data_IF_648096629573
#
_entry.id   IF_648096629573
#
_cell.length_a   1.000
_cell.length_b   1.000
_cell.length_c   1.000
_cell.angle_alpha   90.00
_cell.angle_beta   90.00
_cell.angle_gamma   90.00
#
_symmetry.space_group_name_H-M   'P 1'
#
loop_
_entity.id
_entity.type
_entity.pdbx_description
1 polymer ?
#
# COMPACT_ATOMS: atom_id res chain seq x y z
N UNK A 1 39.95 34.37 11.34
CA UNK A 1 39.50 35.17 11.65
C UNK A 1 37.90 35.36 10.79
N UNK A 2 36.96 35.94 10.83
CA UNK A 2 35.93 36.36 10.22
C UNK A 2 36.45 36.74 8.56
N UNK A 3 35.79 36.38 7.81
CA UNK A 3 35.35 36.47 6.50
C UNK A 3 34.55 37.38 6.09
N UNK A 4 35.05 38.28 5.42
CA UNK A 4 34.04 39.56 4.52
C UNK A 4 33.52 39.53 3.13
N UNK A 5 32.83 39.36 2.64
CA UNK A 5 32.24 38.92 0.92
C UNK A 5 31.18 39.97 0.59
N UNK A 6 31.43 41.28 -0.62
CA UNK A 6 30.48 41.97 -0.97
C UNK A 6 29.39 40.45 -1.75
N UNK A 7 28.16 40.71 -1.57
CA UNK A 7 27.14 40.15 -2.26
C UNK A 7 26.59 40.41 -3.42
N UNK A 8 26.62 39.80 -4.61
CA UNK A 8 26.76 40.58 -6.00
C UNK A 8 25.11 39.73 -6.47
N UNK A 9 23.92 38.93 -5.49
CA UNK A 9 23.24 38.58 -6.68
C UNK A 9 22.47 37.68 -5.27
N UNK A 10 21.08 37.10 -5.78
CA UNK A 10 20.39 36.09 -4.84
C UNK A 10 20.11 35.30 -6.03
N UNK A 11 19.98 33.71 -5.70
CA UNK A 11 19.48 32.69 -6.33
C UNK A 11 18.24 32.24 -5.43
N UNK A 12 16.56 32.43 -5.77
CA UNK A 12 15.93 32.01 -5.25
C UNK A 12 15.34 30.52 -5.88
N UNK A 13 14.87 29.84 -4.86
CA UNK A 13 14.60 28.51 -5.13
C UNK A 13 13.99 28.25 -6.71
N UNK A 14 14.30 27.46 -8.16
CA UNK A 14 13.11 27.76 -9.17
C UNK A 14 14.02 28.70 -10.28
N UNK A 15 14.98 29.24 -9.38
CA UNK A 15 15.38 30.16 -10.70
C UNK A 15 17.15 29.87 -11.34
N UNK A 16 17.26 30.54 -12.61
CA UNK A 16 18.36 30.06 -13.28
C UNK A 16 19.45 30.48 -12.09
N UNK A 17 20.71 30.19 -11.81
CA UNK A 17 22.11 30.56 -10.87
C UNK A 17 22.58 31.84 -11.65
N UNK A 18 23.16 32.58 -10.85
CA UNK A 18 23.90 33.71 -11.07
C UNK A 18 24.93 33.36 -11.05
N UNK A 19 26.16 34.21 -11.62
CA UNK A 19 27.42 33.94 -11.59
C UNK A 19 27.84 34.34 -10.25
N UNK A 20 29.32 33.49 -9.94
CA UNK A 20 29.34 34.28 -8.21
C UNK A 20 31.34 35.07 -8.64
N UNK A 21 31.03 36.16 -8.65
CA UNK A 21 32.85 36.70 -9.30
C UNK A 21 33.51 36.63 -8.21
N UNK A 22 34.68 36.59 -8.52
CA UNK A 22 35.57 35.94 -7.48
C UNK A 22 35.68 37.13 -6.46
N UNK A 23 35.88 36.52 -4.86
CA UNK A 23 35.81 37.53 -3.95
C UNK A 23 34.74 37.83 -3.55
N UNK A 24 33.30 37.50 -4.32
CA UNK A 24 31.91 37.50 -3.57
C UNK A 24 31.24 36.62 -3.27
N UNK A 25 30.20 36.67 -2.62
CA UNK A 25 29.07 35.58 -2.42
C UNK A 25 27.90 36.07 -2.85
N UNK A 26 27.29 35.08 -2.92
CA UNK A 26 26.08 35.35 -3.91
C UNK A 26 24.61 34.47 -2.28
N UNK A 27 23.47 35.04 -2.03
CA UNK A 27 22.27 34.60 -1.39
C UNK A 27 21.76 33.42 -2.30
N UNK A 28 21.48 32.27 -1.97
CA UNK A 28 21.00 31.07 -2.81
C UNK A 28 20.17 30.52 -1.81
N UNK A 29 18.76 30.08 -1.92
CA UNK A 29 18.11 29.08 -1.11
C UNK A 29 18.15 27.37 -1.61
N UNK A 30 17.36 27.24 -0.13
CA UNK A 30 18.08 25.73 -0.64
C UNK A 30 16.52 25.04 -1.46
N UNK A 31 17.33 24.41 -2.16
CA UNK A 31 16.87 23.59 -3.56
C UNK A 31 17.02 24.46 -4.83
N UNK A 32 17.91 25.92 -4.65
CA UNK A 32 18.46 26.27 -5.76
C UNK A 32 19.53 25.56 -6.64
N UNK A 33 19.99 25.77 -7.99
CA UNK A 33 20.94 25.11 -8.59
C UNK A 33 22.11 26.27 -8.14
N UNK A 34 23.36 25.51 -7.56
CA UNK A 34 24.55 26.12 -7.82
C UNK A 34 25.29 26.74 -8.60
N UNK A 35 25.62 27.86 -8.94
CA UNK A 35 26.67 28.30 -9.69
C UNK A 35 27.60 27.47 -10.74
N UNK A 36 27.51 27.16 -11.98
CA UNK A 36 28.77 26.53 -12.59
C UNK A 36 29.24 27.49 -13.16
N UNK A 37 30.40 27.93 -12.38
CA UNK A 37 31.63 29.17 -13.35
C UNK A 37 32.39 28.02 -13.96
N UNK A 38 32.46 27.86 -16.04
CA UNK A 38 33.26 27.40 -16.50
C UNK A 38 34.95 27.69 -16.19
N UNK A 39 34.91 29.06 -15.43
CA UNK A 39 36.40 28.95 -15.18
C UNK A 39 36.98 28.35 -13.62
N UNK A 40 35.89 28.32 -12.73
CA UNK A 40 36.50 27.87 -11.53
C UNK A 40 35.92 26.11 -11.75
N UNK A 41 37.08 25.57 -11.65
CA UNK A 41 36.67 24.02 -10.93
C UNK A 41 35.31 23.60 -10.07
N UNK A 42 34.71 23.23 -9.76
CA UNK A 42 33.24 23.02 -9.07
C UNK A 42 33.49 22.88 -7.50
N UNK A 43 35.11 22.55 -7.32
CA UNK A 43 35.77 22.18 -5.49
C UNK A 43 36.21 23.87 -5.24
N UNK A 44 35.79 25.01 -5.23
CA UNK A 44 35.95 26.55 -5.44
C UNK A 44 34.85 27.20 -4.60
N UNK A 45 33.41 26.29 -5.08
CA UNK A 45 32.12 27.13 -4.49
C UNK A 45 32.10 26.54 -3.08
N UNK A 46 31.95 27.27 -1.76
CA UNK A 46 30.55 26.44 -0.75
C UNK A 46 30.01 26.92 -0.44
N UNK A 47 28.65 26.67 0.21
CA UNK A 47 27.42 26.57 0.71
C UNK A 47 28.01 27.13 1.96
N UNK A 48 27.57 28.47 2.67
CA UNK A 48 28.02 28.57 4.05
C UNK A 48 26.34 28.68 4.64
N UNK A 49 25.74 27.71 5.91
CA UNK A 49 24.46 28.02 6.25
C UNK A 49 24.26 29.63 7.20
N UNK A 50 23.50 30.59 7.00
CA UNK A 50 23.18 31.76 7.24
C UNK A 50 22.99 31.38 8.64
N UNK A 51 22.74 30.86 9.56
CA UNK A 51 22.88 30.87 10.52
C UNK A 51 24.69 30.89 11.17
N UNK A 52 25.58 30.53 10.14
CA UNK A 52 27.04 30.61 10.17
C UNK A 52 27.78 31.92 9.93
N UNK A 53 27.09 33.20 9.25
CA UNK A 53 26.96 34.21 9.04
C UNK A 53 26.13 35.34 9.99
N UNK A 54 26.59 36.92 9.77
CA UNK A 54 25.91 38.00 10.29
C UNK A 54 24.80 38.40 10.02
N UNK A 55 24.49 37.61 8.11
CA UNK A 55 23.06 37.96 7.42
C UNK A 55 22.13 37.92 7.88
N UNK A 56 21.18 38.17 7.63
CA UNK A 56 19.46 37.94 8.13
C UNK A 56 18.78 37.49 6.94
N UNK A 57 17.51 36.52 7.34
CA UNK A 57 16.68 35.61 6.22
C UNK A 57 15.51 37.16 5.50
N UNK A 58 15.38 37.76 6.19
CA UNK A 58 14.42 39.01 5.94
C UNK A 58 14.91 40.55 4.85
N UNK A 59 16.35 40.23 4.88
CA UNK A 59 16.68 41.54 4.28
C UNK A 59 17.47 40.95 3.35
N UNK A 60 18.03 41.41 2.11
CA UNK A 60 18.96 41.15 1.10
C UNK A 60 20.26 42.11 1.52
N UNK A 61 21.45 41.41 1.84
CA UNK A 61 22.51 42.02 2.16
C UNK A 61 23.45 42.49 1.49
N UNK A 62 23.81 43.72 1.71
CA UNK A 62 25.21 44.33 0.64
C UNK A 62 26.62 43.26 0.76
N UNK A 63 26.79 43.13 1.97
CA UNK A 63 27.79 41.89 2.67
C UNK A 63 27.47 41.52 3.51
N UNK A 64 28.25 39.98 3.66
CA UNK A 64 27.78 39.29 4.24
C UNK A 64 29.68 38.81 5.28
N UNK A 65 29.59 38.67 6.17
CA UNK A 65 30.49 38.08 7.08
C UNK A 65 30.65 36.84 7.51
N UNK A 66 31.12 35.92 7.18
CA UNK A 66 31.13 34.44 7.68
C UNK A 66 32.18 34.60 9.14
N UNK A 67 31.18 33.64 9.68
CA UNK A 67 31.32 33.52 11.34
C UNK A 67 32.12 32.01 11.68
N UNK A 68 31.79 31.16 11.09
CA UNK A 68 31.98 29.56 11.23
C UNK A 68 32.18 29.26 9.99
N UNK A 69 32.71 28.25 9.37
CA UNK A 69 32.82 27.15 8.59
C UNK A 69 33.30 26.09 8.43
N UNK A 70 32.60 24.69 7.85
CA UNK A 70 32.57 23.52 8.08
C UNK A 70 33.53 23.18 7.09
N UNK A 71 34.65 22.76 6.16
CA UNK A 71 35.08 22.33 5.00
C UNK A 71 34.59 20.92 4.64
N UNK A 72 34.17 19.92 5.91
CA UNK A 72 33.73 18.89 5.91
C UNK A 72 31.68 18.71 5.10
N UNK A 73 31.53 20.22 5.11
CA UNK A 73 30.30 20.26 5.17
C UNK A 73 29.55 21.12 3.75
N UNK A 74 29.97 20.07 2.60
CA UNK A 74 29.53 21.10 1.05
C UNK A 74 28.50 21.52 0.94
N UNK A 75 27.29 21.30 1.98
CA UNK A 75 26.05 21.47 1.54
C UNK A 75 25.28 21.70 0.29
N UNK A 76 25.89 20.98 -0.47
CA UNK A 76 25.96 21.09 -2.10
C UNK A 76 25.55 19.19 -2.62
N UNK A 77 24.52 19.39 -3.37
CA UNK A 77 24.13 17.72 -3.93
C UNK A 77 24.06 17.87 -5.51
N UNK A 78 25.33 16.87 -5.49
CA UNK A 78 25.63 16.51 -6.79
C UNK A 78 24.62 15.89 -7.85
N UNK A 79 25.24 16.68 -9.09
CA UNK A 79 24.60 15.17 -10.14
C UNK A 79 24.84 13.88 -9.86
N UNK A 80 23.86 13.17 -9.82
CA UNK A 80 24.08 11.84 -9.93
C UNK A 80 24.33 11.18 -8.00
N UNK A 81 24.36 12.10 -7.07
CA UNK A 81 24.69 11.68 -5.97
C UNK A 81 23.71 10.43 -4.98
N UNK A 82 22.34 11.01 -6.08
CA UNK A 82 21.08 10.16 -5.19
C UNK A 82 20.76 9.13 -6.11
N UNK A 83 20.30 8.96 -7.33
CA UNK A 83 20.03 8.31 -8.34
C UNK A 83 20.97 8.64 -9.61
N UNK A 84 20.95 7.83 -10.19
CA UNK A 84 21.81 7.76 -11.63
C UNK A 84 21.08 7.19 -12.87
N UNK A 85 21.48 7.97 -14.18
CA UNK A 85 20.60 7.24 -14.98
C UNK A 85 21.11 5.54 -15.30
N UNK A 86 20.28 5.01 -15.25
CA UNK A 86 20.52 3.23 -15.37
C UNK A 86 20.26 2.60 -13.95
N UNK A 87 20.30 3.12 -12.73
CA UNK A 87 19.88 3.13 -11.15
C UNK A 87 18.16 2.57 -11.53
N UNK A 88 18.22 1.30 -10.89
CA UNK A 88 16.32 0.57 -10.61
C UNK A 88 16.21 1.09 -9.55
N UNK A 89 15.05 1.93 -9.45
CA UNK A 89 14.68 2.62 -8.40
C UNK A 89 13.28 2.03 -7.84
N UNK A 90 13.09 0.93 -8.72
CA UNK A 90 12.04 0.01 -7.78
C UNK A 90 11.77 -1.30 -8.63
N UNK A 91 11.21 -2.14 -8.27
CA UNK A 91 11.20 -3.62 -8.89
C UNK A 91 9.28 -3.98 -9.28
N UNK A 92 9.06 -4.88 -10.03
CA UNK A 92 8.17 -5.28 -10.37
C UNK A 92 7.69 -6.22 -9.42
N UNK A 93 6.11 -5.94 -8.78
CA UNK A 93 5.62 -6.36 -7.58
C UNK A 93 6.16 -5.59 -6.26
N UNK A 94 6.88 -4.15 -6.23
CA UNK A 94 6.88 -3.33 -5.11
C UNK A 94 5.08 -3.04 -5.42
N UNK A 95 4.79 -2.45 -3.72
CA UNK A 95 4.01 -1.69 -3.65
C UNK A 95 4.02 -0.45 -3.76
N UNK A 96 3.63 0.33 -4.72
CA UNK A 96 3.58 1.50 -4.52
C UNK A 96 2.68 2.63 -3.59
N UNK A 97 3.89 3.06 -2.35
CA UNK A 97 3.40 4.24 -1.87
C UNK A 97 3.79 5.38 -1.77
N UNK A 98 3.99 5.70 -0.53
CA UNK A 98 3.78 7.36 -1.04
C UNK A 98 5.88 7.78 -1.22
N UNK A 99 6.68 6.99 -0.48
CA UNK A 99 7.71 7.05 -0.79
C UNK A 99 8.95 6.81 -2.27
N UNK A 100 8.24 5.58 -2.61
CA UNK A 100 8.30 5.05 -4.38
C UNK A 100 8.00 6.37 -4.98
N UNK A 101 6.32 7.15 -4.82
CA UNK A 101 5.96 8.22 -5.73
C UNK A 101 7.18 9.17 -5.39
N UNK A 102 7.43 9.56 -4.34
CA UNK A 102 8.32 10.54 -4.43
C UNK A 102 9.77 10.23 -4.73
N UNK A 103 10.14 8.85 -4.84
CA UNK A 103 11.45 9.15 -5.58
C UNK A 103 11.13 9.04 -7.12
N UNK A 104 10.19 7.83 -7.69
CA UNK A 104 10.01 7.62 -9.00
C UNK A 104 10.04 9.26 -9.41
N UNK A 105 9.07 10.61 -9.29
CA UNK A 105 8.76 11.80 -9.59
C UNK A 105 10.58 12.55 -9.43
N UNK A 106 11.19 12.16 -8.35
CA UNK A 106 12.81 12.96 -8.17
C UNK A 106 13.31 12.06 -8.95
N UNK A 107 13.32 10.72 -9.62
CA UNK A 107 14.11 10.34 -10.78
C UNK A 107 13.85 11.06 -12.06
N UNK A 108 12.75 11.68 -12.13
CA UNK A 108 12.18 11.93 -13.36
C UNK A 108 11.30 11.37 -14.53
N UNK A 109 10.82 9.54 -13.33
CA UNK A 109 9.78 8.77 -14.00
C UNK A 109 8.43 9.36 -14.18
N UNK A 110 7.76 9.23 -15.20
CA UNK A 110 6.24 10.38 -15.55
C UNK A 110 4.84 9.07 -15.55
N UNK A 111 5.25 7.87 -16.06
CA UNK A 111 4.66 7.14 -15.93
C UNK A 111 5.38 5.42 -15.76
N UNK A 112 4.60 4.43 -15.06
CA UNK A 112 4.56 3.56 -14.77
C UNK A 112 3.77 2.19 -14.88
N UNK A 113 4.41 1.14 -15.07
CA UNK A 113 3.15 0.23 -15.32
C UNK A 113 2.58 -0.74 -14.09
N UNK A 114 0.84 -0.74 -13.78
CA UNK A 114 1.37 -0.99 -12.81
C UNK A 114 -0.09 -2.29 -12.70
N UNK A 115 -0.03 -2.98 -11.46
CA UNK A 115 -1.17 -4.43 -11.55
C UNK A 115 -2.64 -3.57 -11.34
N UNK A 116 -3.37 -3.82 -12.05
CA UNK A 116 -4.86 -3.19 -11.44
C UNK A 116 -4.90 -3.32 -10.04
N UNK A 117 -5.77 -2.79 -8.97
CA UNK A 117 -6.51 -3.22 -8.18
C UNK A 117 -7.39 -4.21 -8.14
N UNK A 118 -7.40 -5.47 -7.80
CA UNK A 118 -8.54 -6.79 -7.49
C UNK A 118 -9.72 -6.23 -7.38
N UNK A 119 -10.76 -6.41 -7.97
CA UNK A 119 -12.07 -6.27 -7.64
C UNK A 119 -12.80 -7.77 -7.19
N UNK A 120 -13.33 -7.42 -5.82
CA UNK A 120 -13.91 -8.55 -5.15
C UNK A 120 -15.24 -8.50 -5.19
N UNK A 121 -15.86 -9.47 -5.25
CA UNK A 121 -17.52 -9.18 -4.58
C UNK A 121 -17.42 -10.52 -3.42
N UNK A 122 -17.55 -9.40 -2.40
CA UNK A 122 -18.47 -10.38 -1.02
C UNK A 122 -19.78 -10.64 -1.40
N UNK A 123 -20.41 -11.87 -0.79
CA UNK A 123 -21.66 -12.51 -0.70
C UNK A 123 -22.02 -12.71 0.21
N UNK A 124 -22.87 -11.91 1.32
CA UNK A 124 -23.62 -12.83 2.22
C UNK A 124 -24.67 -13.65 1.87
N UNK A 125 -25.35 -14.70 2.50
CA UNK A 125 -26.22 -15.15 2.55
C UNK A 125 -27.24 -15.46 3.75
N UNK A 126 -28.66 -15.89 4.43
CA UNK A 126 -28.98 -15.99 4.91
C UNK A 126 -30.03 -14.89 5.09
N UNK A 127 -31.77 -16.05 5.57
CA UNK A 127 -32.80 -15.26 5.42
C UNK A 127 -32.99 -14.05 6.70
N UNK A 128 -32.59 -15.28 7.61
CA UNK A 128 -32.20 -13.65 9.29
C UNK A 128 -31.33 -12.86 9.21
N UNK A 129 -30.41 -12.56 8.27
CA UNK A 129 -29.40 -11.58 7.85
C UNK A 129 -30.17 -10.65 7.25
N UNK A 130 -29.86 -9.27 8.32
CA UNK A 130 -30.16 -7.96 7.01
C UNK A 130 -31.31 -7.64 6.91
N UNK A 131 -32.56 -8.44 7.61
CA UNK A 131 -34.03 -8.17 7.33
C UNK A 131 -34.51 -7.14 8.46
N UNK A 132 -34.13 -5.89 8.93
CA UNK A 132 -34.96 -5.52 10.20
C UNK A 132 -36.48 -5.29 10.47
N UNK A 133 -37.23 -6.23 9.87
CA UNK A 133 -38.19 -6.73 9.52
C UNK A 133 -38.87 -7.89 10.37
N UNK A 134 -37.54 -8.66 10.31
CA UNK A 134 -37.74 -10.04 10.79
C UNK A 134 -37.41 -10.08 12.46
N UNK A 135 -38.18 -9.98 13.46
CA UNK A 135 -38.42 -10.24 14.82
C UNK A 135 -36.81 -10.82 15.51
N UNK A 136 -36.78 -11.80 14.43
CA UNK A 136 -35.50 -12.82 15.18
C UNK A 136 -34.53 -12.44 13.99
N UNK A 137 -34.56 -11.67 13.35
CA UNK A 137 -33.23 -11.47 12.14
C UNK A 137 -32.09 -10.97 12.98
N UNK A 138 -30.95 -11.15 12.68
CA UNK A 138 -29.74 -10.47 13.00
C UNK A 138 -29.16 -9.12 11.80
N UNK A 139 -27.95 -8.44 12.58
CA UNK A 139 -27.53 -7.30 11.72
C UNK A 139 -26.53 -7.89 10.55
N UNK A 140 -26.72 -7.41 9.55
CA UNK A 140 -25.42 -8.43 8.48
C UNK A 140 -24.11 -7.80 8.57
N UNK A 141 -23.63 -8.20 9.61
CA UNK A 141 -22.34 -7.55 9.95
C UNK A 141 -20.82 -8.14 9.21
N UNK A 142 -21.20 -9.20 8.43
CA UNK A 142 -19.82 -9.76 7.97
C UNK A 142 -19.77 -9.09 6.73
N UNK A 143 -20.89 -8.54 5.88
CA UNK A 143 -20.80 -7.81 4.65
C UNK A 143 -20.06 -6.45 4.85
N UNK A 144 -20.42 -5.98 5.64
CA UNK A 144 -19.58 -4.62 6.00
C UNK A 144 -18.41 -4.85 6.48
N UNK A 145 -17.73 -5.64 7.18
CA UNK A 145 -16.88 -6.06 7.60
C UNK A 145 -15.31 -6.85 7.00
N UNK A 146 -15.95 -7.13 5.57
CA UNK A 146 -15.31 -7.99 4.62
C UNK A 146 -14.79 -7.40 3.88
N UNK A 147 -15.80 -6.37 3.25
CA UNK A 147 -15.79 -4.81 2.11
C UNK A 147 -14.53 -4.19 3.23
N UNK A 148 -14.84 -3.43 4.43
CA UNK A 148 -13.80 -2.92 4.88
C UNK A 148 -12.15 -3.56 4.97
N UNK A 149 -12.21 -5.16 5.24
CA UNK A 149 -11.07 -5.94 5.32
C UNK A 149 -10.39 -5.54 3.83
N UNK A 150 -11.39 -6.04 2.75
CA UNK A 150 -10.50 -5.84 1.45
C UNK A 150 -10.35 -4.45 0.90
N UNK A 151 -10.52 -3.87 1.00
CA UNK A 151 -10.54 -2.26 0.87
C UNK A 151 -8.97 -1.81 1.46
N UNK A 152 -8.99 -2.14 2.78
CA UNK A 152 -7.61 -2.16 3.83
C UNK A 152 -6.63 -3.21 2.69
N UNK A 153 -7.16 -4.30 2.14
CA UNK A 153 -6.37 -4.86 1.49
C UNK A 153 -5.48 -4.52 0.17
N UNK A 154 -5.99 -3.37 -0.42
CA UNK A 154 -5.58 -2.88 -1.47
C UNK A 154 -7.03 -3.19 -2.71
N UNK A 155 -7.84 -4.17 -2.72
CA UNK A 155 -8.93 -4.05 -2.95
C UNK A 155 -9.93 -3.23 -3.53
N UNK A 156 -10.64 -3.62 -4.53
CA UNK A 156 -12.04 -2.60 -4.91
C UNK A 156 -13.13 -3.80 -4.85
N UNK A 157 -13.88 -3.90 -3.25
CA UNK A 157 -15.51 -4.64 -3.09
C UNK A 157 -16.23 -4.13 -3.15
N UNK A 158 -16.93 -4.99 -3.65
CA UNK A 158 -18.68 -4.67 -3.78
C UNK A 158 -19.50 -5.72 -2.64
N UNK A 159 -20.24 -5.15 -1.72
CA UNK A 159 -21.52 -6.57 -1.46
C UNK A 159 -22.60 -6.76 -2.01
N UNK A 160 -22.99 -8.03 -2.00
CA UNK A 160 -24.25 -8.70 -2.46
C UNK A 160 -24.81 -9.43 -1.26
N UNK A 161 -25.89 -9.11 -0.60
CA UNK A 161 -26.62 -10.05 -0.21
C UNK A 161 -27.50 -10.64 -1.05
N UNK A 162 -28.06 -11.99 -0.16
CA UNK A 162 -28.83 -12.72 -1.13
C UNK A 162 -29.61 -14.09 -0.06
N UNK A 163 -30.82 -14.35 -0.69
CA UNK A 163 -31.86 -15.57 0.30
C UNK A 163 -30.77 -16.38 0.29
N UNK A 164 -31.14 -17.33 1.31
CA UNK A 164 -30.69 -18.88 1.58
C UNK A 164 -31.40 -19.63 0.72
N UNK A 165 -31.01 -19.33 -0.35
CA UNK A 165 -31.91 -20.57 -1.62
C UNK A 165 -30.47 -20.65 -2.36
N UNK A 166 -30.30 -21.82 -2.67
CA UNK A 166 -29.55 -22.75 -3.40
C UNK A 166 -29.15 -21.98 -4.75
N UNK A 167 -30.49 -21.46 -5.68
CA UNK A 167 -30.58 -20.95 -6.82
C UNK A 167 -30.16 -19.74 -6.65
N UNK A 168 -30.55 -19.44 -5.95
CA UNK A 168 -30.35 -17.45 -5.44
C UNK A 168 -28.87 -17.12 -5.33
N UNK A 169 -28.02 -18.15 -4.53
CA UNK A 169 -26.63 -18.59 -4.24
C UNK A 169 -25.87 -18.83 -5.64
N UNK A 170 -26.31 -19.68 -6.42
CA UNK A 170 -25.37 -19.86 -7.58
C UNK A 170 -25.66 -19.06 -8.26
N UNK A 171 -26.83 -18.25 -8.48
CA UNK A 171 -26.61 -17.13 -9.57
C UNK A 171 -26.14 -16.13 -9.24
N UNK A 172 -26.28 -15.40 -8.05
CA UNK A 172 -25.37 -14.96 -7.42
C UNK A 172 -23.48 -14.81 -7.83
N UNK A 173 -22.64 -16.32 -7.50
CA UNK A 173 -21.72 -16.52 -7.64
C UNK A 173 -21.60 -16.55 -9.32
N UNK A 174 -22.12 -17.13 -9.91
CA UNK A 174 -22.04 -17.35 -11.75
C UNK A 174 -21.55 -15.60 -12.30
N UNK A 175 -22.65 -14.98 -11.89
CA UNK A 175 -22.82 -13.02 -12.05
C UNK A 175 -21.69 -12.76 -11.60
N UNK A 176 -21.57 -12.80 -10.27
CA UNK A 176 -20.37 -12.00 -9.85
C UNK A 176 -19.30 -12.67 -10.35
N UNK A 177 -18.75 -14.06 -10.61
CA UNK A 177 -17.53 -14.65 -11.47
C UNK A 177 -16.98 -14.01 -12.52
N UNK A 178 -18.38 -13.58 -13.41
CA UNK A 178 -17.83 -12.99 -14.73
C UNK A 178 -17.82 -11.64 -14.81
N UNK A 179 -18.17 -10.97 -13.57
CA UNK A 179 -17.88 -9.49 -13.10
C UNK A 179 -16.65 -8.98 -12.44
N UNK A 180 -15.74 -9.88 -11.78
CA UNK A 180 -15.00 -9.56 -10.34
C UNK A 180 -13.91 -10.81 -10.35
N UNK A 181 -12.70 -10.16 -10.25
CA UNK A 181 -11.52 -11.28 -10.28
C UNK A 181 -11.64 -12.12 -8.75
N UNK A 182 -12.26 -11.87 -8.02
CA UNK A 182 -12.39 -13.24 -6.57
C UNK A 182 -14.24 -13.03 -6.05
N UNK A 183 -14.28 -13.61 -5.64
CA UNK A 183 -15.74 -13.75 -5.41
C UNK A 183 -15.15 -14.55 -3.71
N UNK A 184 -16.04 -14.00 -3.24
CA UNK A 184 -15.63 -14.12 -1.36
C UNK A 184 -17.43 -14.92 -0.76
N UNK A 185 -17.72 -15.48 -0.32
CA UNK A 185 -18.97 -15.99 0.12
C UNK A 185 -18.76 -16.16 1.50
N UNK A 186 -20.10 -16.02 2.17
CA UNK A 186 -19.93 -16.21 4.11
C UNK A 186 -21.34 -16.32 4.31
N UNK A 187 -21.30 -17.61 5.15
CA UNK A 187 -22.83 -18.10 5.16
C UNK A 187 -22.90 -19.37 4.36
N UNK A 188 -23.83 -19.97 4.66
CA UNK A 188 -24.01 -21.10 3.46
C UNK A 188 -23.47 -22.22 3.48
N UNK A 189 -22.06 -21.88 4.43
CA UNK A 189 -20.70 -23.21 3.56
C UNK A 189 -21.14 -24.51 4.74
N UNK A 190 -22.58 -24.55 5.44
CA UNK A 190 -22.73 -25.20 6.62
C UNK A 190 -23.52 -26.41 5.73
N UNK A 191 -24.47 -26.18 5.26
CA UNK A 191 -25.09 -27.42 4.28
C UNK A 191 -25.56 -27.12 3.41
N UNK A 192 -26.55 -25.87 2.91
CA UNK A 192 -26.67 -25.91 1.65
C UNK A 192 -25.79 -25.14 0.76
N UNK A 193 -24.29 -24.18 0.65
CA UNK A 193 -23.60 -24.46 -0.14
C UNK A 193 -22.91 -25.28 -0.41
N UNK A 194 -22.48 -26.26 0.31
CA UNK A 194 -22.15 -27.64 0.21
C UNK A 194 -23.20 -28.52 -0.79
N UNK A 195 -24.41 -28.15 -0.93
CA UNK A 195 -25.46 -28.53 -1.94
C UNK A 195 -25.30 -28.05 -3.17
N UNK A 196 -25.11 -26.45 -3.32
CA UNK A 196 -25.08 -25.79 -4.14
C UNK A 196 -23.68 -26.14 -5.18
N UNK A 197 -22.70 -26.08 -4.70
CA UNK A 197 -21.39 -26.75 -5.14
C UNK A 197 -21.56 -27.91 -5.73
N UNK A 198 -22.54 -28.72 -5.14
CA UNK A 198 -22.40 -30.19 -6.16
C UNK A 198 -23.17 -30.38 -6.49
N UNK A 199 -24.13 -29.47 -6.53
CA UNK A 199 -25.11 -29.70 -7.25
C UNK A 199 -25.09 -28.74 -8.87
N UNK A 200 -24.08 -27.88 -9.06
CA UNK A 200 -23.55 -27.15 -10.07
C UNK A 200 -22.50 -28.32 -10.83
N UNK A 201 -22.90 -29.21 -11.16
CA UNK A 201 -21.33 -30.37 -11.91
C UNK A 201 -21.05 -29.27 -13.35
N UNK A 202 -20.22 -29.89 -13.26
CA UNK A 202 -19.41 -29.75 -14.58
C UNK A 202 -18.44 -28.23 -15.12
N UNK A 203 -18.74 -26.96 -14.11
CA UNK A 203 -17.87 -25.89 -14.13
C UNK A 203 -17.14 -25.45 -13.10
N UNK A 204 -17.46 -25.89 -12.00
CA UNK A 204 -16.88 -25.39 -10.75
C UNK A 204 -15.36 -26.56 -10.14
N UNK A 205 -14.52 -26.16 -10.22
CA UNK A 205 -13.86 -27.05 -9.87
C UNK A 205 -13.29 -26.61 -8.17
N UNK A 206 -14.55 -26.99 -7.35
CA UNK A 206 -14.12 -26.56 -5.74
C UNK A 206 -13.85 -27.65 -4.71
N UNK A 207 -13.14 -27.08 -3.59
CA UNK A 207 -13.13 -28.02 -2.83
C UNK A 207 -13.60 -27.27 -1.32
N UNK A 208 -14.66 -28.05 -0.96
CA UNK A 208 -15.39 -28.38 0.79
C UNK A 208 -15.00 -28.64 1.67
N UNK A 209 -14.61 -28.47 2.48
CA UNK A 209 -14.54 -29.28 3.97
C UNK A 209 -14.12 -28.55 4.87
N UNK A 210 -13.33 -29.51 6.27
CA UNK A 210 -12.94 -28.68 7.58
C UNK A 210 -11.54 -28.39 7.22
N UNK A 211 -11.03 -27.96 7.63
CA UNK A 211 -9.20 -27.14 8.24
C UNK A 211 -9.32 -27.38 9.75
N UNK A 212 -8.03 -27.58 9.85
CA UNK A 212 -7.38 -27.91 11.67
C UNK A 212 -6.93 -26.43 12.13
N UNK A 213 -8.34 -25.15 12.21
CA UNK A 213 -8.27 -23.86 12.58
C UNK A 213 -9.62 -24.05 13.38
N UNK A 214 -9.47 -23.37 14.11
CA UNK A 214 -10.74 -22.83 15.02
C UNK A 214 -10.72 -21.45 16.03
N UNK A 215 -11.67 -20.76 15.62
CA UNK A 215 -13.13 -21.05 14.97
C UNK A 215 -12.38 -20.97 13.14
N UNK A 216 -13.20 -21.40 12.25
CA UNK A 216 -13.35 -21.08 11.14
C UNK A 216 -13.36 -22.79 10.34
N UNK A 217 -13.57 -24.00 11.07
CA UNK A 217 -13.29 -25.21 10.67
C UNK A 217 -13.61 -25.65 9.48
N UNK A 218 -14.83 -24.88 9.21
CA UNK A 218 -15.59 -24.98 7.05
C UNK A 218 -15.25 -24.03 6.70
N UNK A 219 -14.37 -24.43 5.13
CA UNK A 219 -13.94 -23.60 4.35
C UNK A 219 -13.90 -24.02 3.00
N UNK A 220 -14.22 -23.39 2.09
CA UNK A 220 -14.29 -23.32 0.59
C UNK A 220 -13.19 -22.72 -0.35
N UNK A 221 -12.70 -23.88 -1.29
CA UNK A 221 -11.88 -22.53 -2.06
C UNK A 221 -11.80 -23.71 -3.49
N UNK A 222 -11.75 -23.11 -4.36
CA UNK A 222 -11.87 -23.39 -5.91
C UNK A 222 -11.87 -22.32 -6.80
N UNK A 223 -12.29 -22.76 -8.40
CA UNK A 223 -12.50 -21.89 -9.68
C UNK A 223 -14.17 -22.08 -9.69
N UNK A 224 -14.65 -21.15 -10.25
CA UNK A 224 -16.05 -21.27 -10.80
C UNK A 224 -15.84 -19.89 -12.17
N UNK A 225 -15.55 -20.90 -13.26
CA UNK A 225 -15.48 -20.18 -14.79
C UNK A 225 -14.15 -19.44 -14.45
N UNK A 226 -13.29 -20.50 -14.44
CA UNK A 226 -11.90 -19.51 -13.78
C UNK A 226 -11.62 -18.58 -13.10
N UNK A 227 -13.13 -18.31 -12.21
CA UNK A 227 -12.83 -16.99 -11.36
C UNK A 227 -12.68 -17.59 -9.87
N UNK A 228 -11.50 -17.33 -9.36
CA UNK A 228 -11.27 -17.84 -7.88
C UNK A 228 -12.51 -17.43 -7.13
N UNK A 229 -13.11 -18.45 -6.51
CA UNK A 229 -13.95 -18.62 -5.27
C UNK A 229 -13.45 -19.08 -4.05
N UNK A 230 -13.84 -17.99 -2.42
CA UNK A 230 -13.57 -18.70 -1.47
C UNK A 230 -14.94 -18.71 -0.97
N UNK A 231 -15.38 -19.55 0.24
CA UNK A 231 -16.56 -19.68 0.61
C UNK A 231 -15.58 -19.72 2.35
N UNK A 232 -16.01 -18.32 2.77
CA UNK A 232 -15.92 -18.70 4.54
C UNK A 232 -17.01 -19.16 5.52
N UNK A 233 -16.56 -19.23 7.15
CA UNK A 233 -17.70 -19.34 7.80
C UNK A 233 -18.45 -18.60 7.82
N UNK A 234 -19.67 -18.74 8.21
CA UNK A 234 -20.75 -17.54 8.60
C UNK A 234 -20.72 -16.93 10.05
N UNK A 235 -19.60 -17.41 11.43
CA UNK A 235 -19.37 -16.86 12.37
C UNK A 235 -18.61 -15.44 12.38
N UNK A 236 -18.82 -14.34 12.80
CA UNK A 236 -18.01 -13.04 12.24
C UNK A 236 -16.45 -12.56 13.00
N UNK A 237 -16.02 -13.98 13.65
CA UNK A 237 -14.75 -14.27 14.08
C UNK A 237 -13.89 -15.16 13.08
N UNK A 238 -14.43 -16.26 12.63
CA UNK A 238 -14.21 -16.82 11.44
C UNK A 238 -14.16 -16.12 10.94
N UNK A 239 -14.95 -15.74 9.87
CA UNK A 239 -14.77 -15.04 8.53
C UNK A 239 -13.86 -14.24 8.46
N UNK A 240 -13.73 -13.40 9.85
CA UNK A 240 -12.49 -12.35 10.03
C UNK A 240 -11.00 -13.01 9.61
N UNK A 241 -10.71 -14.01 10.58
CA UNK A 241 -9.77 -14.51 10.78
C UNK A 241 -9.17 -15.37 8.94
N UNK A 242 -10.40 -16.07 8.51
CA UNK A 242 -10.26 -16.86 7.37
C UNK A 242 -9.68 -15.97 6.02
N UNK A 243 -10.46 -14.66 6.65
CA UNK A 243 -10.30 -13.57 5.38
C UNK A 243 -8.63 -13.48 5.31
N UNK A 244 -8.18 -12.95 6.66
CA UNK A 244 -6.63 -12.97 6.43
C UNK A 244 -5.55 -13.77 6.24
N UNK A 245 -6.35 -14.90 7.26
CA UNK A 245 -5.64 -16.48 6.36
C UNK A 245 -5.70 -16.93 4.68
N UNK A 246 -6.48 -16.78 4.48
CA UNK A 246 -6.83 -17.01 2.81
C UNK A 246 -7.13 -16.51 1.62
N UNK A 247 -7.85 -15.29 2.17
CA UNK A 247 -8.09 -13.80 0.90
C UNK A 247 -7.10 -13.13 0.51
N UNK A 248 -6.53 -12.66 1.53
CA UNK A 248 -5.62 -11.92 1.35
C UNK A 248 -4.27 -12.12 0.67
N UNK A 249 -3.77 -13.37 0.73
CA UNK A 249 -2.74 -13.90 0.03
C UNK A 249 -3.56 -14.22 -1.21
N UNK A 250 -4.48 -14.28 -1.53
CA UNK A 250 -5.38 -14.34 -3.25
C UNK A 250 -5.21 -12.89 -3.69
N UNK A 251 -5.64 -12.24 -2.85
CA UNK A 251 -5.92 -10.43 -3.23
C UNK A 251 -4.31 -9.94 -3.55
N UNK A 252 -3.09 -10.48 -2.94
CA UNK A 252 -2.30 -10.56 -3.25
C UNK A 252 -1.37 -10.58 -4.46
N UNK A 253 -1.86 -12.31 -4.60
CA UNK A 253 -1.47 -12.66 -5.98
C UNK A 253 -1.69 -12.17 -7.57
N UNK A 254 -3.17 -11.89 -7.27
CA UNK A 254 -4.18 -10.79 -8.40
C UNK A 254 -3.52 -9.87 -8.37
N UNK A 255 -3.00 -9.04 -7.31
CA UNK A 255 -2.49 -7.82 -7.40
C UNK A 255 -1.13 -7.33 -7.84
N UNK A 256 -0.34 -8.51 -8.23
CA UNK A 256 1.05 -8.96 -8.74
C UNK A 256 2.11 -8.76 -7.86
N UNK A 257 1.27 -8.70 -6.26
CA UNK A 257 2.08 -8.35 -4.88
C UNK A 257 2.93 -10.21 -4.92
N UNK A 258 4.27 -9.92 -4.35
CA UNK A 258 4.34 -11.27 -3.50
C UNK A 258 3.27 -11.73 -2.03
N UNK A 259 2.98 -13.21 -2.33
CA UNK A 259 2.08 -13.75 -1.45
C UNK A 259 2.80 -14.93 -0.92
N UNK A 260 2.44 -14.52 0.69
CA UNK A 260 2.75 -16.07 1.16
C UNK A 260 2.62 -17.31 0.94
N UNK A 261 3.61 -18.00 0.78
CA UNK A 261 3.13 -19.90 -0.15
C UNK A 261 2.50 -20.61 1.65
N UNK A 262 2.90 -19.99 2.28
CA UNK A 262 2.91 -20.85 3.68
C UNK A 262 1.90 -19.88 5.17
N UNK A 263 1.56 -20.25 6.36
CA UNK A 263 1.11 -19.27 7.23
C UNK A 263 3.06 -18.97 7.79
N UNK A 264 4.03 -19.86 7.60
CA UNK A 264 5.68 -19.61 8.12
C UNK A 264 6.21 -18.40 7.15
N UNK A 265 5.71 -18.12 5.95
CA UNK A 265 6.08 -17.25 5.21
C UNK A 265 5.76 -15.50 5.44
N UNK A 266 4.72 -15.43 6.73
CA UNK A 266 4.16 -14.48 7.10
C UNK A 266 5.28 -13.62 7.72
N UNK A 267 4.96 -12.20 8.13
CA UNK A 267 5.64 -11.55 9.30
C UNK A 267 5.40 -12.41 10.64
N UNK A 268 6.45 -12.56 11.73
CA UNK A 268 5.62 -12.86 12.63
C UNK A 268 6.74 -12.56 13.96
N UNK A 269 6.25 -12.66 14.88
CA UNK A 269 7.21 -12.40 15.91
C UNK A 269 7.00 -13.24 17.35
N UNK A 270 8.10 -13.36 17.94
CA UNK A 270 8.08 -14.10 19.22
C UNK A 270 7.40 -13.25 20.24
N UNK A 271 6.32 -14.03 21.60
CA UNK A 271 5.91 -12.85 21.71
C UNK A 271 5.60 -13.68 23.55
N UNK A 272 5.73 -13.40 24.62
CA UNK A 272 5.53 -14.19 25.70
C UNK A 272 3.96 -13.69 26.30
N UNK A 273 3.01 -14.90 26.21
CA UNK A 273 1.59 -14.57 26.85
C UNK A 273 1.68 -14.29 28.23
N UNK A 274 1.38 -13.11 28.72
CA UNK A 274 1.42 -12.40 30.10
C UNK A 274 -0.18 -13.42 30.53
N UNK A 275 -1.01 -13.27 30.17
CA UNK A 275 -2.00 -13.85 30.69
C UNK A 275 -3.21 -15.65 29.88
N UNK A 276 -3.46 -16.57 30.91
CA UNK A 276 -3.63 -17.81 30.20
C UNK A 276 -4.82 -17.58 29.05
N UNK A 277 -4.44 -18.43 27.91
CA UNK A 277 -5.70 -18.49 27.10
C UNK A 277 -6.46 -19.21 27.22
N UNK A 278 -7.91 -19.17 27.52
CA UNK A 278 -8.67 -20.34 27.77
C UNK A 278 -8.64 -21.58 26.78
N UNK A 279 -8.33 -22.59 26.55
CA UNK A 279 -8.19 -23.66 26.22
C UNK A 279 -9.84 -24.13 25.35
N UNK A 280 -9.60 -23.80 23.88
CA UNK A 280 -11.06 -24.05 23.81
C UNK A 280 -11.71 -25.48 23.51
N UNK A 281 -12.33 -25.70 24.27
CA UNK A 281 -13.22 -26.80 25.06
C UNK A 281 -13.15 -28.18 23.65
N UNK A 282 -13.12 -29.07 23.59
CA UNK A 282 -13.14 -30.78 22.62
C UNK A 282 -14.69 -30.38 21.60
#
# INVERSE_FOLDING_TARGET
GPWTFPVSGDIPAGSPPVPVPAGHAVRIMTGAPVPEDPDTKGDELCVIPIENTDARNDVMPTTVTVKDYNPHRAHIRYRGEHVQPGDVVTHAGTRIDAGVIATLISAGVEQVELYPRPTVCVITSGDEVGDARNAWGIPNSNGPMLVAAAHASGAVPTHRHVRDDAAAVHAAIDTAASEFDLVVTVGGVSAGAYDVVRAVGGTADMWLGPIGIQPGKPQGLGTWNGTPVMCLPGNPVAAYVSFFLFVVPVLHTLAGMPAPHSVWDRPHVSAFVSDDFPQPGP
#
